data_IF_473101890719
#
_entry.id   IF_473101890719
#
_cell.length_a   1.000
_cell.length_b   1.000
_cell.length_c   1.000
_cell.angle_alpha   90.00
_cell.angle_beta   90.00
_cell.angle_gamma   90.00
#
_symmetry.space_group_name_H-M   'P 1'
#
loop_
_entity.id
_entity.type
_entity.pdbx_description
1 polymer ?
#
# COMPACT_ATOMS: atom_id res chain seq x y z
N UNK A 1 2.34 -31.98 -23.14
CA UNK A 1 1.06 -32.35 -23.18
C UNK A 1 1.09 -34.14 -23.10
N UNK A 2 1.56 -34.47 -24.02
CA UNK A 2 1.81 -36.37 -24.01
C UNK A 2 2.80 -36.63 -22.95
N UNK A 3 4.05 -35.80 -22.77
CA UNK A 3 4.99 -36.00 -21.42
C UNK A 3 3.87 -36.62 -20.18
N UNK A 4 3.44 -35.22 -19.71
CA UNK A 4 2.63 -34.96 -18.73
C UNK A 4 1.62 -35.73 -18.46
N UNK A 5 1.19 -36.88 -18.93
CA UNK A 5 0.16 -37.51 -19.12
C UNK A 5 -1.38 -36.99 -18.96
N UNK A 6 -1.53 -35.54 -19.11
CA UNK A 6 -2.17 -34.64 -19.03
C UNK A 6 -3.47 -35.07 -20.29
N UNK A 7 -4.70 -35.43 -20.07
CA UNK A 7 -5.21 -35.83 -20.95
C UNK A 7 -6.69 -35.00 -21.01
N UNK A 8 -6.61 -33.83 -20.33
CA UNK A 8 -7.80 -32.64 -20.01
C UNK A 8 -7.17 -30.96 -19.78
N UNK A 9 -6.49 -30.59 -20.74
CA UNK A 9 -5.58 -29.41 -20.45
C UNK A 9 -6.73 -28.08 -20.33
N UNK A 10 -7.86 -28.25 -19.60
CA UNK A 10 -8.59 -27.47 -19.74
C UNK A 10 -8.98 -27.57 -17.97
N UNK A 11 -8.73 -28.30 -17.40
CA UNK A 11 -8.83 -28.62 -16.19
C UNK A 11 -7.62 -28.27 -15.30
N UNK A 12 -6.30 -27.79 -15.98
CA UNK A 12 -5.02 -28.08 -15.27
C UNK A 12 -4.50 -26.76 -15.01
N UNK A 13 -4.28 -26.16 -14.27
CA UNK A 13 -3.60 -24.90 -13.92
C UNK A 13 -2.18 -25.14 -14.09
N UNK A 14 -1.25 -23.97 -14.87
CA UNK A 14 0.18 -24.07 -15.19
C UNK A 14 0.45 -22.67 -14.53
N UNK A 15 1.83 -23.12 -13.29
CA UNK A 15 1.73 -22.09 -12.16
C UNK A 15 3.16 -22.46 -12.31
N UNK A 16 4.24 -21.39 -12.54
CA UNK A 16 5.58 -21.07 -13.17
C UNK A 16 5.99 -19.62 -12.78
N UNK A 17 7.22 -19.19 -11.93
CA UNK A 17 8.04 -17.99 -11.45
C UNK A 17 8.81 -17.17 -12.35
N UNK A 18 8.68 -18.42 -13.80
CA UNK A 18 9.50 -17.41 -15.13
C UNK A 18 7.89 -17.08 -16.38
N UNK A 19 7.89 -16.13 -16.52
CA UNK A 19 7.54 -15.38 -17.77
C UNK A 19 7.33 -16.19 -19.41
N UNK A 20 8.75 -16.63 -19.17
CA UNK A 20 8.65 -17.64 -20.87
C UNK A 20 7.97 -18.61 -20.71
N UNK A 21 8.05 -19.12 -19.65
CA UNK A 21 7.52 -20.83 -19.30
C UNK A 21 5.79 -20.40 -19.34
N UNK A 22 5.34 -19.35 -18.66
CA UNK A 22 3.47 -19.25 -18.96
C UNK A 22 3.50 -19.07 -20.18
N UNK A 23 4.36 -18.03 -20.95
CA UNK A 23 3.75 -17.70 -22.33
C UNK A 23 3.90 -18.96 -23.09
N UNK A 24 5.48 -20.09 -23.07
CA UNK A 24 5.17 -21.24 -23.75
C UNK A 24 3.96 -21.83 -23.46
N UNK A 25 3.87 -22.29 -22.06
CA UNK A 25 2.43 -22.71 -21.62
C UNK A 25 1.07 -22.32 -22.17
N UNK A 26 0.81 -20.73 -22.59
CA UNK A 26 0.01 -20.93 -23.08
C UNK A 26 -0.42 -20.93 -24.25
N UNK A 27 0.71 -20.68 -25.57
CA UNK A 27 1.07 -20.84 -26.80
C UNK A 27 0.92 -22.88 -26.84
N UNK A 28 1.39 -23.47 -26.08
CA UNK A 28 0.98 -25.03 -26.06
C UNK A 28 -0.38 -25.48 -25.80
N UNK A 29 -1.54 -24.36 -25.69
CA UNK A 29 -2.72 -24.33 -25.33
C UNK A 29 -3.02 -25.03 -24.07
N UNK A 30 -2.23 -24.28 -22.81
CA UNK A 30 -3.25 -24.10 -21.42
C UNK A 30 -3.83 -23.45 -21.17
N UNK A 31 -5.30 -23.57 -20.65
CA UNK A 31 -5.61 -22.56 -20.67
C UNK A 31 -6.33 -21.60 -19.72
N UNK A 32 -5.39 -22.51 -18.42
CA UNK A 32 -5.29 -21.59 -16.61
C UNK A 32 -3.53 -21.65 -16.29
N UNK A 33 -3.41 -20.43 -16.62
CA UNK A 33 -1.45 -20.29 -16.90
C UNK A 33 -1.74 -18.85 -15.77
N UNK A 34 -1.25 -19.27 -14.85
CA UNK A 34 -1.00 -18.01 -13.68
C UNK A 34 0.91 -17.97 -13.35
N UNK A 35 1.29 -16.63 -13.86
CA UNK A 35 2.52 -16.36 -13.19
C UNK A 35 2.87 -15.84 -12.07
N UNK A 36 3.37 -16.32 -11.23
CA UNK A 36 4.12 -16.36 -9.96
C UNK A 36 5.42 -15.35 -9.93
N UNK A 37 5.27 -14.66 -9.65
CA UNK A 37 6.10 -13.60 -9.99
C UNK A 37 6.49 -12.93 -8.21
N UNK A 38 7.68 -13.87 -7.64
CA UNK A 38 8.17 -13.32 -5.86
C UNK A 38 8.81 -11.75 -6.12
N UNK A 39 8.53 -11.16 -6.81
CA UNK A 39 9.32 -9.76 -6.72
C UNK A 39 8.45 -9.25 -5.26
N UNK A 40 8.91 -9.03 -4.44
CA UNK A 40 8.36 -8.42 -2.69
C UNK A 40 8.48 -9.70 -1.57
N UNK A 41 9.12 -10.68 -1.88
CA UNK A 41 8.84 -11.67 -0.93
C UNK A 41 10.36 -11.48 -0.27
N UNK A 42 10.34 -10.70 0.86
CA UNK A 42 11.67 -10.82 1.51
C UNK A 42 12.22 -12.27 2.60
N UNK A 43 12.94 -12.67 2.00
CA UNK A 43 13.51 -14.02 2.87
C UNK A 43 14.46 -13.82 3.92
N UNK A 44 14.09 -14.28 5.21
CA UNK A 44 15.37 -13.65 6.22
C UNK A 44 16.02 -15.07 6.00
N UNK A 45 17.53 -15.18 5.65
CA UNK A 45 18.14 -16.27 5.63
C UNK A 45 19.74 -15.63 6.54
N UNK A 46 19.80 -16.14 7.99
CA UNK A 46 20.71 -16.36 8.76
C UNK A 46 20.67 -14.56 9.61
N UNK A 47 19.60 -14.44 9.72
CA UNK A 47 19.51 -12.72 10.13
C UNK A 47 19.76 -11.99 9.24
N UNK A 48 20.14 -11.48 8.25
CA UNK A 48 19.87 -10.82 6.92
C UNK A 48 18.63 -10.79 6.19
N UNK A 49 18.01 -9.94 5.55
CA UNK A 49 17.10 -9.36 4.78
C UNK A 49 17.86 -10.11 3.28
N UNK A 50 17.01 -10.94 2.55
CA UNK A 50 17.96 -10.55 1.43
C UNK A 50 16.60 -10.77 0.42
N UNK A 51 16.22 -10.12 -0.74
CA UNK A 51 15.67 -10.35 -1.84
C UNK A 51 16.41 -11.04 -2.87
N UNK A 52 15.50 -12.30 -3.15
CA UNK A 52 15.69 -13.53 -3.95
C UNK A 52 15.19 -13.17 -5.23
N UNK A 53 16.49 -12.89 -6.28
CA UNK A 53 16.41 -12.57 -7.70
C UNK A 53 17.50 -11.32 -8.26
N UNK A 54 18.20 -10.97 -7.47
CA UNK A 54 19.45 -10.48 -8.77
C UNK A 54 20.24 -11.03 -9.22
N UNK A 55 19.94 -11.71 -10.23
CA UNK A 55 20.93 -11.73 -11.75
C UNK A 55 21.31 -10.58 -12.03
N UNK A 56 22.85 -10.31 -11.90
CA UNK A 56 23.36 -8.36 -12.85
C UNK A 56 23.40 -8.72 -14.48
N UNK A 57 22.19 -7.76 -15.17
CA UNK A 57 22.02 -7.42 -15.99
C UNK A 57 23.16 -7.41 -16.92
N UNK A 58 23.55 -7.89 -18.40
CA UNK A 58 24.58 -7.52 -18.92
C UNK A 58 24.90 -6.63 -19.46
N UNK A 59 25.77 -5.34 -19.23
CA UNK A 59 25.90 -4.43 -19.22
C UNK A 59 26.29 -3.90 -21.13
N UNK A 60 25.73 -5.04 -21.72
CA UNK A 60 25.98 -4.36 -23.71
C UNK A 60 24.52 -4.02 -24.29
N UNK A 61 23.44 -4.07 -23.90
CA UNK A 61 22.34 -3.95 -23.97
C UNK A 61 21.39 -2.26 -23.80
N UNK A 62 22.70 -1.18 -23.67
CA UNK A 62 21.77 -0.12 -22.94
C UNK A 62 21.89 0.97 -24.24
N UNK A 63 21.40 0.81 -25.54
CA UNK A 63 21.02 1.79 -26.14
C UNK A 63 19.64 1.74 -26.55
N UNK A 64 19.18 2.00 -25.92
CA UNK A 64 17.36 2.13 -25.86
C UNK A 64 17.44 3.55 -24.88
N UNK A 65 16.95 4.40 -25.30
CA UNK A 65 16.27 5.84 -24.87
C UNK A 65 16.24 5.79 -22.69
N UNK A 66 17.01 6.37 -22.44
CA UNK A 66 16.19 5.95 -20.65
C UNK A 66 15.06 6.41 -20.38
N UNK A 67 14.17 7.47 -20.87
CA UNK A 67 12.75 7.74 -20.37
C UNK A 67 11.95 7.32 -20.59
N UNK A 68 11.33 6.55 -20.65
CA UNK A 68 10.06 5.43 -20.88
C UNK A 68 10.12 3.96 -19.80
N UNK A 69 10.00 4.60 -19.06
CA UNK A 69 9.27 3.61 -18.03
C UNK A 69 7.80 3.67 -18.24
N UNK A 70 7.33 2.69 -18.98
CA UNK A 70 6.07 3.08 -19.47
C UNK A 70 4.81 1.86 -18.71
N UNK A 71 4.73 2.26 -17.49
CA UNK A 71 3.61 2.17 -16.11
C UNK A 71 2.32 1.88 -16.91
N UNK A 72 1.89 0.28 -17.14
CA UNK A 72 0.58 0.40 -17.80
C UNK A 72 -0.39 -0.34 -16.46
N UNK A 73 -1.14 0.63 -15.97
CA UNK A 73 -2.41 0.11 -14.77
C UNK A 73 -3.52 -0.90 -15.38
N UNK A 74 -3.82 -1.99 -14.39
CA UNK A 74 -5.05 -2.73 -14.53
C UNK A 74 -6.64 -1.61 -14.52
N UNK A 75 -6.16 -1.12 -13.64
CA UNK A 75 -7.57 0.03 -13.11
C UNK A 75 -7.43 1.02 -13.88
N UNK A 76 -8.40 1.65 -14.69
CA UNK A 76 -8.33 3.17 -15.23
C UNK A 76 -8.18 3.76 -13.78
N UNK A 77 -7.11 5.11 -13.97
CA UNK A 77 -6.41 5.75 -13.23
C UNK A 77 -6.95 7.25 -13.64
N UNK A 78 -6.72 8.60 -12.63
CA UNK A 78 -7.50 9.59 -12.79
C UNK A 78 -6.16 10.49 -13.33
N UNK A 79 -4.79 9.79 -13.26
CA UNK A 79 -3.85 10.24 -14.16
C UNK A 79 -2.75 9.17 -14.39
N UNK A 80 -1.79 9.63 -15.63
CA UNK A 80 -0.58 9.01 -15.83
C UNK A 80 0.33 9.21 -15.35
N UNK A 81 1.67 8.36 -15.11
CA UNK A 81 2.44 8.15 -14.40
C UNK A 81 3.48 10.11 -15.11
N UNK A 82 3.48 9.87 -16.23
CA UNK A 82 3.66 11.39 -16.81
C UNK A 82 2.91 12.73 -16.31
N UNK A 83 1.75 12.61 -15.93
CA UNK A 83 1.16 13.56 -14.97
C UNK A 83 1.53 13.92 -13.06
N UNK A 84 1.64 12.47 -13.23
CA UNK A 84 2.26 12.43 -11.33
C UNK A 84 3.25 13.02 -11.28
N UNK A 85 4.41 12.69 -12.29
CA UNK A 85 5.45 13.69 -12.26
C UNK A 85 5.45 15.00 -11.93
N UNK A 86 4.82 15.38 -12.72
CA UNK A 86 4.23 16.94 -13.03
C UNK A 86 3.68 17.46 -11.40
N UNK A 87 3.10 16.91 -10.50
CA UNK A 87 2.72 17.19 -9.56
C UNK A 87 4.01 17.78 -8.15
N UNK A 88 3.29 17.95 -7.25
CA UNK A 88 4.22 18.38 -6.20
C UNK A 88 4.75 17.44 -5.17
N UNK A 89 5.81 17.49 -3.99
CA UNK A 89 5.63 16.23 -3.89
C UNK A 89 4.99 16.28 -2.46
N UNK A 90 4.21 17.66 -1.55
CA UNK A 90 3.77 17.40 -0.65
C UNK A 90 2.43 17.06 -1.49
N UNK A 91 1.78 16.88 -2.37
CA UNK A 91 0.54 16.68 -3.20
C UNK A 91 0.75 15.00 -3.03
N UNK A 92 1.76 14.57 -3.69
CA UNK A 92 2.00 13.44 -3.82
C UNK A 92 1.68 12.74 -2.54
N UNK A 93 2.49 13.10 -1.40
CA UNK A 93 2.75 12.42 -0.29
C UNK A 93 1.17 12.55 0.53
N UNK A 94 0.37 13.66 0.73
CA UNK A 94 -0.78 13.74 1.07
C UNK A 94 -1.53 12.81 0.72
N UNK A 95 -1.97 12.73 -0.82
CA UNK A 95 -2.31 11.54 -1.81
C UNK A 95 -2.14 10.54 -1.52
N UNK A 96 -1.28 9.58 -0.93
CA UNK A 96 -0.84 8.26 -0.42
C UNK A 96 -0.82 8.57 1.23
N UNK A 97 -1.05 9.22 2.03
CA UNK A 97 -1.65 9.39 3.19
C UNK A 97 -2.94 9.09 2.72
N UNK A 98 -3.45 9.82 2.29
CA UNK A 98 -5.24 9.58 2.26
C UNK A 98 -5.85 8.10 1.56
N UNK A 99 -5.01 7.99 0.44
CA UNK A 99 -5.20 6.33 0.04
C UNK A 99 -4.93 5.49 1.03
N UNK A 100 -4.03 5.30 1.75
CA UNK A 100 -3.37 4.87 2.87
C UNK A 100 -4.94 4.60 3.97
N UNK A 101 -5.53 5.66 4.22
CA UNK A 101 -6.56 5.69 5.38
C UNK A 101 -7.69 5.22 4.31
N UNK A 102 -7.82 5.50 3.33
CA UNK A 102 -9.00 4.66 2.32
C UNK A 102 -9.17 3.19 2.48
N UNK A 103 -7.91 2.58 1.92
CA UNK A 103 -7.40 1.44 2.15
C UNK A 103 -7.23 0.56 2.88
N UNK A 104 -6.93 1.13 4.51
CA UNK A 104 -7.15 0.80 5.42
C UNK A 104 -8.59 0.47 6.17
N UNK A 105 -9.63 1.31 5.73
CA UNK A 105 -11.32 1.54 5.89
C UNK A 105 -11.75 0.77 5.01
N UNK A 106 -11.70 0.06 3.65
CA UNK A 106 -11.82 -0.56 2.96
C UNK A 106 -11.31 -1.86 3.50
N UNK A 107 -9.66 -2.56 3.54
CA UNK A 107 -9.99 -3.62 4.02
C UNK A 107 -10.71 -4.36 5.43
N UNK A 108 -10.53 -2.91 6.76
CA UNK A 108 -11.50 -3.04 6.93
C UNK A 108 -12.65 -3.75 7.13
N UNK A 109 -13.52 -3.44 5.92
CA UNK A 109 -15.08 -3.54 5.79
C UNK A 109 -14.72 -4.96 4.86
N UNK A 110 -14.16 -5.41 4.11
CA UNK A 110 -13.82 -6.54 3.48
C UNK A 110 -13.96 -7.59 4.50
N UNK A 111 -12.74 -7.48 6.00
CA UNK A 111 -12.96 -8.47 6.70
C UNK A 111 -14.01 -8.38 7.23
N UNK A 112 -14.92 -7.53 7.83
CA UNK A 112 -16.66 -7.44 8.30
C UNK A 112 -17.43 -8.63 7.27
N UNK A 113 -17.33 -7.99 6.26
CA UNK A 113 -18.44 -8.78 5.48
C UNK A 113 -18.09 -10.18 4.98
N UNK A 114 -16.56 -10.51 4.83
CA UNK A 114 -15.96 -11.95 4.86
C UNK A 114 -16.24 -13.17 6.19
N UNK A 115 -16.34 -12.03 7.37
CA UNK A 115 -16.65 -13.07 8.18
C UNK A 115 -18.29 -13.21 8.38
N UNK A 116 -19.25 -12.14 7.93
CA UNK A 116 -20.61 -12.10 8.42
C UNK A 116 -20.90 -13.44 7.44
N UNK A 117 -20.09 -12.89 6.12
CA UNK A 117 -20.68 -14.66 4.98
C UNK A 117 -20.29 -15.88 5.44
N UNK A 118 -19.10 -15.93 5.94
CA UNK A 118 -18.42 -17.47 6.97
C UNK A 118 -19.64 -17.58 8.42
N UNK A 119 -20.27 -16.42 8.70
CA UNK A 119 -21.23 -17.22 9.71
C UNK A 119 -22.71 -17.90 9.50
N UNK A 120 -22.65 -17.31 8.03
CA UNK A 120 -23.91 -17.70 7.85
C UNK A 120 -24.12 -18.88 7.08
N UNK A 121 -25.35 -19.82 7.09
CA UNK A 121 -25.56 -20.83 6.40
C UNK A 121 -25.17 -21.02 4.86
N UNK A 122 -24.72 -21.85 4.19
CA UNK A 122 -24.72 -21.74 2.26
C UNK A 122 -25.84 -21.82 1.83
N UNK A 123 -25.81 -20.82 1.33
CA UNK A 123 -27.52 -20.20 0.45
C UNK A 123 -28.17 -19.38 0.82
N UNK A 124 -27.84 -18.91 2.63
CA UNK A 124 -29.00 -17.82 3.20
C UNK A 124 -27.79 -16.20 2.76
N UNK A 125 -26.84 -16.21 2.23
CA UNK A 125 -26.04 -14.91 2.43
C UNK A 125 -26.77 -14.20 1.25
N UNK A 126 -26.73 -12.95 1.83
CA UNK A 126 -27.88 -11.78 0.58
C UNK A 126 -26.47 -11.76 -0.30
N UNK A 127 -26.88 -11.51 -1.78
CA UNK A 127 -26.07 -10.86 -2.74
C UNK A 127 -25.27 -9.58 -2.72
N UNK A 128 -26.33 -8.77 -2.20
CA UNK A 128 -25.49 -7.80 -1.96
C UNK A 128 -24.44 -7.47 -1.22
N UNK A 129 -24.32 -8.38 -0.28
CA UNK A 129 -22.68 -8.13 0.72
C UNK A 129 -21.54 -9.38 -0.75
N UNK A 130 -21.94 -10.07 -1.18
CA UNK A 130 -21.02 -10.17 -2.36
C UNK A 130 -20.95 -9.20 -3.41
N UNK A 131 -22.09 -9.06 -3.41
CA UNK A 131 -22.03 -7.33 -4.69
C UNK A 131 -20.98 -6.40 -4.09
N UNK A 132 -21.27 -6.10 -2.77
CA UNK A 132 -20.52 -5.29 -2.16
C UNK A 132 -18.80 -5.38 -1.76
N UNK A 133 -18.31 -7.04 -1.59
CA UNK A 133 -17.11 -7.97 -1.40
C UNK A 133 -16.29 -7.23 -2.98
N UNK A 134 -17.07 -7.65 -3.98
CA UNK A 134 -16.76 -7.69 -4.81
C UNK A 134 -16.07 -6.54 -5.84
N UNK A 135 -17.12 -5.46 -5.34
CA UNK A 135 -16.88 -3.84 -5.61
C UNK A 135 -15.51 -3.55 -5.19
N UNK A 136 -15.70 -3.85 -3.36
CA UNK A 136 -14.63 -3.52 -2.44
C UNK A 136 -13.49 -3.91 -3.35
N UNK A 137 -13.45 -5.12 -3.75
CA UNK A 137 -11.72 -5.65 -4.24
C UNK A 137 -11.44 -4.63 -5.61
N UNK A 138 -12.34 -4.56 -6.66
CA UNK A 138 -11.73 -3.60 -7.25
C UNK A 138 -11.46 -1.80 -7.13
N UNK A 139 -11.58 -1.59 -6.36
CA UNK A 139 -11.44 -0.19 -5.95
C UNK A 139 -9.84 -0.11 -4.83
N UNK A 140 -9.99 -1.16 -4.26
CA UNK A 140 -8.80 -1.94 -3.49
C UNK A 140 -7.68 -1.77 -4.39
N UNK A 141 -7.70 -2.40 -5.49
CA UNK A 141 -6.73 -2.86 -6.77
C UNK A 141 -6.84 -1.78 -7.70
N UNK A 142 -7.17 -0.59 -8.04
CA UNK A 142 -7.64 1.04 -8.20
C UNK A 142 -6.85 1.69 -7.41
N UNK A 143 -6.99 1.23 -6.15
CA UNK A 143 -6.14 2.65 -5.02
C UNK A 143 -4.50 2.18 -4.89
N UNK A 144 -4.59 0.69 -4.76
CA UNK A 144 -3.31 0.56 -4.52
C UNK A 144 -2.35 0.54 -5.88
N UNK A 145 -3.03 0.87 -7.01
CA UNK A 145 -2.08 0.56 -8.42
C UNK A 145 -1.94 2.40 -8.70
N UNK A 146 -2.76 3.36 -8.10
CA UNK A 146 -2.72 4.33 -7.93
C UNK A 146 -1.18 4.94 -6.82
N UNK A 147 -1.85 4.06 -5.71
CA UNK A 147 -0.20 4.19 -4.94
C UNK A 147 0.98 4.07 -5.46
N UNK A 148 1.41 3.19 -5.85
CA UNK A 148 2.41 2.92 -7.13
C UNK A 148 2.63 3.77 -7.83
N UNK A 149 1.44 4.72 -8.76
CA UNK A 149 2.33 5.59 -9.22
C UNK A 149 2.97 6.84 -8.86
N UNK A 150 2.22 6.94 -8.19
CA UNK A 150 2.42 7.78 -7.20
C UNK A 150 3.78 7.87 -6.23
N UNK A 151 4.25 6.73 -6.04
CA UNK A 151 5.98 5.83 -5.37
C UNK A 151 6.88 6.18 -6.38
N UNK A 152 6.11 5.72 -7.67
CA UNK A 152 7.07 5.95 -8.80
C UNK A 152 7.53 7.25 -9.31
N UNK A 153 6.31 7.73 -9.00
CA UNK A 153 6.45 9.98 -9.08
C UNK A 153 7.23 10.44 -7.92
N UNK A 154 7.67 9.77 -7.30
CA UNK A 154 7.91 10.30 -6.30
C UNK A 154 10.16 9.80 -6.58
N UNK A 155 9.81 8.72 -7.10
CA UNK A 155 11.14 8.19 -7.14
C UNK A 155 11.89 8.93 -8.47
N UNK A 156 11.13 9.06 -9.68
CA UNK A 156 11.74 10.08 -10.44
C UNK A 156 12.49 11.41 -10.22
N UNK A 157 11.47 12.07 -9.15
CA UNK A 157 12.28 13.48 -8.37
C UNK A 157 12.81 13.16 -7.68
N UNK A 158 13.39 12.05 -7.27
CA UNK A 158 14.41 11.28 -6.37
C UNK A 158 14.65 11.37 -5.04
N UNK A 159 13.36 11.47 -4.80
CA UNK A 159 12.44 10.75 -3.59
C UNK A 159 12.56 9.65 -3.02
N UNK A 160 13.65 9.05 -3.18
CA UNK A 160 13.74 7.45 -2.77
C UNK A 160 12.55 7.16 -1.27
N UNK A 161 12.02 6.16 -0.94
CA UNK A 161 11.48 5.80 0.18
C UNK A 161 12.53 5.81 1.83
N UNK A 162 12.81 6.68 1.55
CA UNK A 162 13.53 7.36 2.86
C UNK A 162 12.88 7.28 4.31
N UNK A 163 12.75 6.25 5.28
CA UNK A 163 11.93 5.80 6.31
C UNK A 163 12.21 7.33 7.47
N UNK A 164 12.19 8.83 7.17
CA UNK A 164 12.29 9.43 7.48
C UNK A 164 11.08 10.96 7.71
N UNK A 165 10.03 10.25 8.08
CA UNK A 165 8.77 10.72 8.41
C UNK A 165 9.05 10.45 10.27
N UNK A 166 10.14 9.47 10.59
CA UNK A 166 9.73 9.79 11.93
C UNK A 166 10.02 11.14 12.42
N UNK A 167 8.31 11.66 13.03
CA UNK A 167 7.98 12.24 13.99
C UNK A 167 9.14 12.35 14.98
N UNK A 168 9.11 13.85 15.09
CA UNK A 168 10.26 13.88 16.54
C UNK A 168 9.66 13.87 17.71
N UNK A 169 9.77 12.89 18.07
CA UNK A 169 9.65 12.72 19.84
C UNK A 169 9.49 14.21 20.81
N UNK A 170 8.51 14.80 20.82
CA UNK A 170 8.62 16.09 21.75
C UNK A 170 9.25 15.98 23.02
N UNK A 171 9.97 14.46 23.37
CA UNK A 171 10.53 14.21 24.78
C UNK A 171 12.06 14.33 24.86
N UNK A 172 12.09 14.52 23.85
CA UNK A 172 14.08 15.85 23.98
C UNK A 172 14.12 17.07 24.24
N UNK A 173 13.23 17.43 24.96
CA UNK A 173 13.92 18.91 25.46
C UNK A 173 14.71 19.02 26.52
N UNK A 174 15.68 19.42 25.79
CA UNK A 174 17.35 20.28 26.78
C UNK A 174 17.18 19.93 28.39
N UNK A 175 18.67 18.85 28.77
CA UNK A 175 19.31 19.12 29.89
C UNK A 175 20.81 19.75 29.50
N UNK A 176 20.59 21.09 29.30
CA UNK A 176 22.34 22.11 29.85
C UNK A 176 21.49 23.62 29.70
N UNK A 177 21.64 24.48 30.43
CA UNK A 177 22.76 24.64 31.22
C UNK A 177 22.07 25.80 32.02
N UNK A 178 22.36 25.58 33.54
CA UNK A 178 22.73 26.93 34.24
C UNK A 178 22.46 27.89 35.24
N UNK A 179 21.34 28.62 36.06
CA UNK A 179 22.25 29.91 36.68
C UNK A 179 21.78 31.26 36.61
N UNK A 180 20.91 31.52 37.11
CA UNK A 180 21.31 33.10 38.14
C UNK A 180 20.64 34.19 37.94
N UNK A 181 19.50 34.77 38.70
CA UNK A 181 19.21 35.99 39.69
C UNK A 181 18.51 37.03 38.60
N UNK A 182 17.92 37.65 39.64
CA UNK A 182 17.10 38.92 39.85
C UNK A 182 15.53 38.26 39.52
N UNK A 183 14.60 38.71 40.00
CA UNK A 183 14.64 39.53 40.78
C UNK A 183 12.89 40.01 41.18
N UNK A 184 12.23 39.28 41.80
CA UNK A 184 10.94 40.20 43.06
C UNK A 184 10.65 41.01 41.75
N UNK A 185 8.76 40.91 41.99
CA UNK A 185 8.03 42.15 42.75
C UNK A 185 6.74 41.12 42.69
N UNK A 186 5.48 42.21 43.83
CA UNK A 186 4.50 41.15 44.45
C UNK A 186 3.21 41.72 44.23
N UNK A 187 2.16 41.14 44.54
CA UNK A 187 0.59 41.83 45.02
C UNK A 187 -0.30 41.65 44.09
N UNK A 188 -1.36 41.06 43.81
CA UNK A 188 -2.28 40.46 44.90
C UNK A 188 -3.24 39.57 44.77
N UNK A 189 -4.00 39.54 46.01
CA UNK A 189 -5.46 38.41 46.47
C UNK A 189 -6.67 39.05 45.69
N UNK A 190 -7.55 38.34 44.89
CA UNK A 190 -8.46 38.29 45.52
C UNK A 190 -9.28 37.00 45.01
N UNK A 191 -10.56 36.66 45.81
CA UNK A 191 -11.06 35.59 46.82
C UNK A 191 -12.57 35.01 45.82
N UNK A 192 -12.68 33.96 45.70
CA UNK A 192 -14.50 33.31 46.03
C UNK A 192 -15.30 33.52 44.95
N UNK A 193 -16.25 32.09 44.56
CA UNK A 193 -17.44 32.28 43.64
C UNK A 193 -17.73 30.54 43.33
N UNK A 194 -17.65 29.80 44.18
CA UNK A 194 -18.79 28.63 44.20
C UNK A 194 -19.67 28.98 43.69
N UNK A 195 -20.48 28.21 42.50
CA UNK A 195 -21.91 27.75 42.89
C UNK A 195 -21.84 27.10 41.99
N UNK A 196 -22.60 25.65 42.64
CA UNK A 196 -22.76 24.40 41.89
C UNK A 196 -24.60 24.85 40.96
N UNK A 197 -24.90 24.46 40.14
CA UNK A 197 -26.04 23.53 40.35
C UNK A 197 -26.95 23.39 38.96
N UNK A 198 -27.50 22.82 38.99
CA UNK A 198 -28.39 21.70 37.38
C UNK A 198 -28.91 22.63 36.60
N UNK A 199 -29.06 21.22 35.85
CA UNK A 199 -29.82 22.26 34.44
C UNK A 199 -30.34 20.85 33.19
N UNK A 200 -31.01 19.90 33.53
CA UNK A 200 -31.99 18.85 32.68
C UNK A 200 -33.22 20.20 32.48
N UNK A 201 -33.28 19.95 31.13
CA UNK A 201 -34.60 20.89 30.45
C UNK A 201 -35.36 19.64 29.08
N UNK A 202 -36.15 18.77 29.38
CA UNK A 202 -37.03 18.69 28.54
C UNK A 202 -37.18 17.29 26.97
#
# INVERSE_FOLDING_TARGET
MKQAGVSDPSKCYFVDDNRGNIDGAIAQGWRKCVHFCEKGLEAMEGGIMKQIGDEPLDPEKTNDNPLEMEYHPRYAQPFTLAEAVGLDVSVITDEIARLHNSLKHLQETQKMLREYQSAEAPGTVDPEIRKALDENEVVIGSQTERISILKMALAEKGVVDSSHYDIPDPTSAHTTENSASHGNTRIGEHEEGENEDEGLHL
#
